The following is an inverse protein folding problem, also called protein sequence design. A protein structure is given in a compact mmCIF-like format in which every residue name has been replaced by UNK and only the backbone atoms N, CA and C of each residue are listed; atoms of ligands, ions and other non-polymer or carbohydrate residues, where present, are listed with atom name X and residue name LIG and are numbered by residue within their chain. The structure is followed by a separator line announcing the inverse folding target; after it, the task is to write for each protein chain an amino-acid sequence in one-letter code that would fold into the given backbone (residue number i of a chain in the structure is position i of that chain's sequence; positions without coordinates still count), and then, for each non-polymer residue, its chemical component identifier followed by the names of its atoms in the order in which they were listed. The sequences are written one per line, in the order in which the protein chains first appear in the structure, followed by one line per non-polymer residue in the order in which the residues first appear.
data_IF_316156776559
#
_entry.id   IF_316156776559
#
_cell.length_a   1.000
_cell.length_b   1.000
_cell.length_c   1.000
_cell.angle_alpha   90.00
_cell.angle_beta   90.00
_cell.angle_gamma   90.00
#
_symmetry.space_group_name_H-M   'P 1'
#
loop_
_entity.id
_entity.type
_entity.pdbx_description
1 polymer ?
#
# COMPACT_ATOMS: atom_id res chain seq x y z
N UNK A 1 -32.81 -0.19 67.90
CA UNK A 1 -33.64 1.07 68.36
C UNK A 1 -32.15 2.22 67.93
N UNK A 2 -32.67 2.84 66.34
CA UNK A 2 -32.14 4.12 65.84
C UNK A 2 -30.29 4.32 66.31
N UNK A 3 -29.61 4.20 64.77
CA UNK A 3 -29.48 5.17 63.70
C UNK A 3 -29.43 4.98 62.51
N UNK A 4 -29.88 4.98 61.60
CA UNK A 4 -29.24 5.90 60.27
C UNK A 4 -29.08 5.60 59.33
N UNK A 5 -29.59 4.99 58.11
CA UNK A 5 -29.00 5.16 56.50
C UNK A 5 -28.44 6.56 56.46
N UNK A 6 -27.32 6.89 56.76
CA UNK A 6 -26.99 8.52 55.72
C UNK A 6 -26.30 8.17 54.55
N UNK A 7 -25.38 6.95 54.43
CA UNK A 7 -24.42 6.38 53.14
C UNK A 7 -25.18 6.18 52.10
N UNK A 8 -26.49 5.60 51.70
CA UNK A 8 -26.86 5.39 51.05
C UNK A 8 -27.69 6.57 50.18
N UNK A 9 -27.28 7.40 49.90
CA UNK A 9 -27.30 8.71 48.56
C UNK A 9 -26.31 9.00 48.13
N UNK A 10 -25.03 8.79 48.41
CA UNK A 10 -23.96 8.88 47.93
C UNK A 10 -23.58 7.53 46.31
N UNK A 11 -24.44 6.79 46.20
CA UNK A 11 -24.06 5.63 45.15
C UNK A 11 -25.29 5.46 44.27
N UNK A 12 -26.10 6.85 44.26
CA UNK A 12 -27.04 6.39 43.18
C UNK A 12 -26.94 8.00 42.03
N UNK A 13 -25.81 8.95 42.15
CA UNK A 13 -25.38 9.86 41.95
C UNK A 13 -23.79 9.48 40.63
N UNK A 14 -23.91 8.29 39.64
CA UNK A 14 -23.63 8.47 38.47
C UNK A 14 -24.78 8.37 37.52
N UNK A 15 -26.29 8.50 37.70
CA UNK A 15 -27.51 8.06 36.61
C UNK A 15 -27.87 8.95 35.48
N UNK A 16 -26.98 10.59 35.80
CA UNK A 16 -27.14 11.52 35.04
C UNK A 16 -26.62 12.35 34.13
N UNK A 17 -25.45 11.67 34.41
CA UNK A 17 -24.07 11.84 33.17
C UNK A 17 -24.11 11.44 31.91
N UNK A 18 -25.58 10.96 31.28
CA UNK A 18 -25.21 10.66 29.44
C UNK A 18 -25.10 12.48 29.25
N UNK A 19 -23.74 13.07 29.03
CA UNK A 19 -24.00 14.07 28.48
C UNK A 19 -24.23 13.40 26.60
N UNK A 20 -25.14 14.01 26.16
CA UNK A 20 -26.13 13.62 24.85
C UNK A 20 -24.84 14.61 24.17
N UNK A 21 -24.46 13.94 22.76
CA UNK A 21 -23.31 13.94 22.25
C UNK A 21 -24.03 15.17 21.64
N UNK A 22 -24.17 16.12 21.99
CA UNK A 22 -24.80 17.46 20.75
C UNK A 22 -23.90 17.21 19.53
N UNK A 23 -24.56 16.44 18.82
CA UNK A 23 -23.78 16.52 17.15
C UNK A 23 -24.60 17.47 16.19
N UNK A 24 -24.43 18.69 17.05
CA UNK A 24 -24.21 20.22 16.05
C UNK A 24 -23.21 20.11 14.87
N UNK A 25 -23.59 20.68 13.45
CA UNK A 25 -22.65 20.34 12.50
C UNK A 25 -22.84 21.70 11.99
N UNK A 26 -21.76 22.85 11.39
CA UNK A 26 -21.49 23.73 10.63
C UNK A 26 -20.91 23.33 9.42
N UNK A 27 -21.49 23.55 8.18
CA UNK A 27 -20.74 23.64 7.04
C UNK A 27 -20.65 25.13 6.43
N UNK A 28 -19.51 25.11 6.01
CA UNK A 28 -19.25 25.99 4.09
C UNK A 28 -18.66 25.42 3.51
N UNK A 29 -18.69 25.97 2.34
CA UNK A 29 -17.92 25.40 1.35
C UNK A 29 -17.41 26.67 0.67
N UNK A 30 -15.94 26.40 0.47
CA UNK A 30 -15.22 27.61 -0.33
C UNK A 30 -15.02 26.66 -1.77
N UNK A 31 -14.74 27.57 -3.24
CA UNK A 31 -14.55 27.22 -4.20
C UNK A 31 -13.65 27.82 -4.71
N UNK A 32 -11.88 27.38 -5.42
CA UNK A 32 -11.31 28.21 -5.69
C UNK A 32 -11.22 27.45 -7.57
N UNK A 33 -11.29 28.90 -8.43
CA UNK A 33 -11.10 27.95 -9.84
C UNK A 33 -9.38 29.11 -10.08
N UNK A 34 -8.75 28.37 -11.00
CA UNK A 34 -7.85 28.82 -11.31
C UNK A 34 -7.34 28.36 -13.11
N UNK A 35 -6.99 28.86 -13.71
CA UNK A 35 -6.62 28.67 -15.04
C UNK A 35 -5.15 27.78 -15.23
N UNK A 36 -5.30 26.85 -15.69
CA UNK A 36 -4.20 25.76 -15.67
C UNK A 36 -2.93 26.59 -16.74
N UNK A 37 -1.56 27.11 -16.21
CA UNK A 37 -0.43 26.95 -16.87
C UNK A 37 0.14 26.20 -17.89
N UNK A 38 0.87 26.41 -18.61
CA UNK A 38 1.90 25.34 -19.48
C UNK A 38 2.21 24.23 -18.02
N UNK A 39 2.69 23.32 -18.31
CA UNK A 39 3.41 22.47 -17.32
C UNK A 39 3.04 22.75 -15.77
N UNK A 40 2.08 22.75 -15.56
CA UNK A 40 1.43 22.78 -13.96
C UNK A 40 1.95 21.69 -12.61
N UNK A 41 2.35 21.88 -11.71
CA UNK A 41 2.18 20.86 -10.75
C UNK A 41 1.58 21.14 -9.82
N UNK A 42 0.72 20.65 -9.32
CA UNK A 42 -1.10 20.68 -8.42
C UNK A 42 -0.21 19.90 -7.04
N UNK A 43 -0.33 20.73 -6.07
CA UNK A 43 -0.39 20.21 -4.60
C UNK A 43 -1.49 20.59 -3.80
N UNK A 44 -1.79 19.66 -3.23
CA UNK A 44 -3.04 19.54 -2.39
C UNK A 44 -2.58 18.85 -0.70
N UNK A 45 -2.59 19.71 -0.11
CA UNK A 45 -2.67 19.22 1.37
C UNK A 45 -3.74 19.64 2.35
N UNK A 46 -3.91 18.31 2.57
CA UNK A 46 -5.32 18.10 3.85
C UNK A 46 -4.65 17.28 5.18
N UNK A 47 -5.93 17.00 6.10
CA UNK A 47 -5.46 16.50 7.22
C UNK A 47 -6.47 15.69 7.85
N UNK A 48 -7.85 16.10 7.72
CA UNK A 48 -9.17 15.54 8.09
C UNK A 48 -10.14 15.47 7.03
N UNK A 49 -10.20 14.27 5.95
CA UNK A 49 -11.66 14.39 5.25
C UNK A 49 -10.93 13.62 3.71
N UNK A 50 -11.75 13.77 2.64
CA UNK A 50 -11.26 12.90 1.83
C UNK A 50 -11.21 14.15 0.79
N UNK A 51 -9.95 13.60 -0.04
CA UNK A 51 -9.60 14.17 -1.34
C UNK A 51 -10.41 13.19 -3.15
N UNK A 52 -11.07 14.13 -3.42
CA UNK A 52 -11.31 13.23 -4.75
C UNK A 52 -11.19 14.08 -5.82
N UNK A 53 -10.62 13.48 -7.03
CA UNK A 53 -9.89 13.97 -8.18
C UNK A 53 -10.69 13.50 -9.34
N UNK A 54 -10.96 14.59 -10.12
CA UNK A 54 -11.52 14.11 -11.29
C UNK A 54 -10.48 14.67 -12.73
N UNK A 55 -10.44 13.99 -13.57
CA UNK A 55 -9.70 14.82 -14.87
C UNK A 55 -11.04 14.90 -15.52
N UNK A 56 -10.40 16.54 -16.57
CA UNK A 56 -11.11 16.96 -17.16
C UNK A 56 -10.54 17.20 -18.50
N UNK A 57 -11.30 17.74 -19.65
CA UNK A 57 -10.63 18.24 -20.73
C UNK A 57 -10.80 19.68 -20.92
N UNK A 58 -11.11 20.52 -19.81
CA UNK A 58 -11.14 21.99 -19.26
C UNK A 58 -9.88 22.49 -19.05
N UNK A 59 -9.24 23.42 -20.02
CA UNK A 59 -7.88 23.99 -19.24
C UNK A 59 -8.22 24.81 -17.70
N UNK A 60 -8.64 24.45 -16.63
CA UNK A 60 -9.00 24.53 -15.39
C UNK A 60 -8.84 23.96 -14.63
N UNK A 61 -8.34 24.21 -13.47
CA UNK A 61 -7.96 23.39 -12.21
C UNK A 61 -8.90 24.42 -11.27
N UNK A 62 -10.35 23.06 -10.76
CA UNK A 62 -11.44 23.72 -9.66
C UNK A 62 -11.08 22.60 -8.86
N UNK A 63 -11.40 24.08 -7.69
CA UNK A 63 -11.55 22.67 -6.26
C UNK A 63 -12.53 23.10 -4.85
N UNK A 64 -13.57 22.22 -5.29
CA UNK A 64 -14.30 22.18 -4.18
C UNK A 64 -14.53 22.24 -2.55
N UNK A 65 -14.28 23.06 -1.59
CA UNK A 65 -13.59 22.48 -0.52
C UNK A 65 -15.08 22.57 0.28
N UNK A 66 -15.17 21.34 1.24
CA UNK A 66 -17.00 21.53 1.95
C UNK A 66 -15.94 21.34 3.57
N UNK A 67 -16.07 22.43 4.49
CA UNK A 67 -15.42 22.39 5.93
C UNK A 67 -16.75 22.08 6.58
N UNK A 68 -16.99 21.21 7.49
CA UNK A 68 -18.10 20.65 8.27
C UNK A 68 -17.21 20.86 9.62
N UNK A 69 -17.47 21.50 10.81
CA UNK A 69 -17.24 21.92 11.84
C UNK A 69 -18.26 20.87 12.43
N UNK A 70 -17.76 20.28 13.87
CA UNK A 70 -18.97 19.71 15.05
C UNK A 70 -18.55 20.15 16.14
N UNK A 71 -19.94 20.50 16.90
CA UNK A 71 -19.69 20.85 18.07
C UNK A 71 -20.69 20.16 19.38
N UNK A 72 -20.86 20.60 20.59
CA UNK A 72 -22.13 20.37 21.38
C UNK A 72 -23.00 21.05 20.92
N UNK A 73 -22.53 22.36 20.54
CA UNK A 73 -23.94 23.60 20.19
C UNK A 73 -23.48 23.90 18.27
N UNK A 74 -24.45 24.39 17.83
CA UNK A 74 -24.40 25.03 16.84
C UNK A 74 -22.94 26.07 16.54
N UNK A 75 -23.23 27.31 17.68
CA UNK A 75 -21.88 28.19 17.77
C UNK A 75 -20.57 27.63 18.15
N UNK A 76 -20.56 26.64 18.75
CA UNK A 76 -19.10 25.69 18.79
C UNK A 76 -18.88 24.89 17.63
N UNK A 77 -19.29 24.42 16.44
CA UNK A 77 -19.73 23.65 15.22
C UNK A 77 -18.94 24.87 14.55
N UNK A 78 -19.38 26.36 14.58
CA UNK A 78 -19.21 27.12 13.55
C UNK A 78 -17.71 27.82 14.45
N UNK A 79 -17.52 27.16 15.59
CA UNK A 79 -16.19 28.28 16.02
C UNK A 79 -14.82 27.41 15.63
N UNK A 80 -15.58 26.07 15.68
CA UNK A 80 -14.35 24.84 15.20
C UNK A 80 -14.04 25.16 13.62
N UNK A 81 -15.22 25.00 12.61
CA UNK A 81 -15.19 25.70 11.19
C UNK A 81 -14.26 26.62 11.14
N UNK A 82 -14.48 27.55 11.67
CA UNK A 82 -13.33 28.84 11.55
C UNK A 82 -12.31 28.66 11.72
N UNK A 83 -12.08 27.76 12.56
CA UNK A 83 -10.43 27.55 12.52
C UNK A 83 -9.74 26.91 11.17
N UNK A 84 -10.34 26.95 10.37
CA UNK A 84 -10.21 26.46 9.00
C UNK A 84 -9.76 27.21 7.99
N UNK A 85 -9.06 27.30 7.35
CA UNK A 85 -8.40 28.11 6.27
C UNK A 85 -7.57 27.78 4.97
N UNK A 86 -8.63 27.67 3.48
CA UNK A 86 -7.57 27.26 2.83
C UNK A 86 -7.06 28.27 1.88
N UNK A 87 -5.49 28.15 1.95
CA UNK A 87 -4.70 28.94 1.31
C UNK A 87 -4.40 28.41 -0.39
N UNK A 88 -4.23 29.54 -1.25
CA UNK A 88 -3.95 29.11 -2.45
C UNK A 88 -2.37 30.03 -2.70
N UNK A 89 -1.17 29.09 -3.44
CA UNK A 89 -0.22 29.41 -3.39
C UNK A 89 -0.12 29.27 -4.83
N UNK A 90 0.51 30.11 -5.67
CA UNK A 90 1.10 30.03 -7.19
C UNK A 90 2.69 30.66 -7.09
N UNK A 91 3.76 29.75 -7.73
CA UNK A 91 4.76 30.24 -7.94
C UNK A 91 5.37 29.65 -8.70
N UNK A 92 6.03 30.27 -10.22
CA UNK A 92 6.33 29.50 -10.90
C UNK A 92 5.10 28.61 -12.34
N UNK A 93 5.36 27.39 -11.88
CA UNK A 93 4.21 26.70 -12.56
C UNK A 93 4.07 25.58 -11.39
N UNK A 94 4.01 26.32 -10.31
CA UNK A 94 3.82 25.15 -8.91
C UNK A 94 2.16 26.02 -8.71
N UNK A 95 1.15 25.25 -8.36
CA UNK A 95 0.01 25.89 -7.72
C UNK A 95 -0.11 24.84 -6.71
N UNK A 96 -0.57 25.43 -5.31
CA UNK A 96 -0.95 24.48 -4.32
C UNK A 96 -2.02 25.44 -3.52
N UNK A 97 -3.24 23.93 -2.99
CA UNK A 97 -3.97 24.44 -2.34
C UNK A 97 -3.97 23.54 -0.96
N UNK A 98 -3.69 24.53 0.33
CA UNK A 98 -3.13 23.85 1.57
C UNK A 98 -4.40 24.00 2.49
N UNK A 99 -4.85 23.35 2.80
CA UNK A 99 -5.63 23.66 4.45
C UNK A 99 -4.59 24.28 5.38
N UNK A 100 -5.13 25.48 5.90
CA UNK A 100 -4.80 25.55 7.38
C UNK A 100 -5.52 25.39 8.45
N UNK A 101 -5.07 24.47 9.23
CA UNK A 101 -6.11 24.54 10.73
C UNK A 101 -5.35 24.75 11.97
N UNK A 102 -5.88 25.59 12.72
CA UNK A 102 -5.70 26.32 13.78
C UNK A 102 -6.45 25.56 14.94
N UNK A 103 -6.09 24.64 15.26
CA UNK A 103 -7.12 24.47 16.26
C UNK A 103 -6.90 25.04 17.81
N UNK A 104 -7.74 26.14 18.27
CA UNK A 104 -7.15 26.96 19.27
C UNK A 104 -7.45 25.87 20.86
N UNK A 105 -5.99 26.28 21.16
CA UNK A 105 -5.71 25.86 22.41
C UNK A 105 -6.61 26.43 23.95
N UNK A 106 -8.38 26.43 23.99
CA UNK A 106 -8.84 27.11 25.00
C UNK A 106 -8.84 26.47 26.23
N UNK A 107 -7.95 27.13 27.08
CA UNK A 107 -8.21 26.55 28.60
C UNK A 107 -6.82 27.53 29.24
N UNK A 108 -7.39 28.49 30.39
CA UNK A 108 -6.61 28.80 31.55
C UNK A 108 -5.44 27.90 32.16
N UNK A 109 -4.29 29.21 31.62
CA UNK A 109 -2.57 27.80 31.74
C UNK A 109 -2.87 27.71 33.49
N UNK A 110 -3.57 27.84 34.09
CA UNK A 110 -3.41 27.49 35.61
C UNK A 110 -3.88 26.00 35.80
N UNK A 111 -4.30 25.22 35.32
CA UNK A 111 -4.82 23.69 35.43
C UNK A 111 -4.46 22.94 34.30
N UNK A 112 -4.40 22.89 33.88
CA UNK A 112 -3.21 22.50 32.44
C UNK A 112 -3.16 20.47 32.66
N UNK A 113 -4.03 19.88 34.08
CA UNK A 113 -3.57 18.51 33.66
C UNK A 113 -4.82 18.05 33.05
N UNK A 114 -5.32 17.59 31.89
CA UNK A 114 -5.83 17.11 30.50
C UNK A 114 -7.32 18.16 30.34
N UNK A 115 -6.53 19.34 29.30
CA UNK A 115 -7.90 19.35 28.46
C UNK A 115 -7.05 20.02 27.03
N UNK A 116 -7.61 20.27 25.95
CA UNK A 116 -8.42 19.09 24.84
C UNK A 116 -8.31 19.80 23.88
N UNK A 117 -7.30 19.84 23.02
CA UNK A 117 -7.41 20.35 21.63
C UNK A 117 -7.79 19.40 20.95
N UNK A 118 -9.16 20.55 19.96
CA UNK A 118 -9.59 19.99 19.15
C UNK A 118 -9.24 19.73 17.77
N UNK A 119 -8.17 19.11 18.15
CA UNK A 119 -7.08 18.38 16.73
C UNK A 119 -7.61 17.02 16.25
N UNK A 120 -8.88 16.51 15.80
CA UNK A 120 -8.90 15.29 15.57
C UNK A 120 -10.62 15.66 14.47
N UNK A 121 -10.49 14.44 14.12
CA UNK A 121 -11.64 13.56 13.10
C UNK A 121 -13.23 14.36 13.62
N UNK A 122 -13.31 13.99 15.02
CA UNK A 122 -14.43 14.35 15.83
C UNK A 122 -15.12 15.77 15.76
N UNK A 123 -13.67 16.99 15.42
CA UNK A 123 -14.02 17.75 15.47
C UNK A 123 -14.27 18.44 14.03
N UNK A 124 -13.43 18.12 13.16
CA UNK A 124 -13.67 19.02 12.09
C UNK A 124 -13.38 17.91 10.52
N UNK A 125 -13.76 18.23 9.25
CA UNK A 125 -13.78 17.22 8.49
C UNK A 125 -14.21 17.98 7.22
N UNK A 126 -12.95 18.24 6.46
CA UNK A 126 -12.39 18.67 5.19
C UNK A 126 -12.50 18.06 4.16
N UNK A 127 -13.45 18.18 3.33
CA UNK A 127 -13.60 17.03 1.94
C UNK A 127 -12.97 18.49 0.18
N UNK A 128 -12.48 17.35 -0.39
CA UNK A 128 -11.86 18.43 -1.79
C UNK A 128 -12.48 17.44 -2.45
N UNK A 129 -13.51 18.30 -3.51
CA UNK A 129 -13.62 17.81 -4.54
C UNK A 129 -12.56 18.41 -5.92
N UNK A 130 -12.34 17.81 -6.33
CA UNK A 130 -10.86 18.60 -7.34
C UNK A 130 -11.36 18.46 -8.98
N UNK A 131 -11.51 18.86 -9.79
CA UNK A 131 -11.57 18.88 -11.19
C UNK A 131 -10.29 19.41 -11.89
N UNK A 132 -9.55 18.28 -12.48
CA UNK A 132 -8.20 18.83 -12.96
C UNK A 132 -7.64 18.55 -14.26
N UNK A 133 -6.98 19.39 -15.45
CA UNK A 133 -6.85 19.34 -16.49
C UNK A 133 -6.29 17.86 -16.82
N UNK A 134 -6.57 17.30 -17.62
CA UNK A 134 -6.22 15.84 -18.45
C UNK A 134 -4.51 15.77 -18.58
N UNK A 135 -4.05 17.28 -18.77
CA UNK A 135 -2.86 17.33 -19.28
C UNK A 135 -2.01 17.93 -18.00
N UNK A 136 -2.36 18.21 -17.14
CA UNK A 136 -1.19 18.30 -15.95
C UNK A 136 -0.05 18.14 -16.07
N UNK A 137 1.34 18.55 -15.45
CA UNK A 137 2.40 17.54 -15.22
C UNK A 137 2.57 16.82 -14.46
N UNK A 138 1.78 17.27 -13.14
CA UNK A 138 1.90 15.98 -11.70
C UNK A 138 0.65 17.03 -11.21
N UNK A 139 0.39 15.60 -10.18
CA UNK A 139 -0.24 16.26 -9.04
C UNK A 139 0.23 15.38 -7.50
N UNK A 140 0.53 16.23 -6.52
CA UNK A 140 1.57 16.01 -5.44
C UNK A 140 -0.09 15.77 -4.18
N UNK A 141 -0.23 14.63 -3.83
CA UNK A 141 -1.68 14.94 -2.60
C UNK A 141 -0.92 14.50 -1.51
N UNK A 142 -0.91 15.51 -0.10
CA UNK A 142 -0.24 14.88 1.28
C UNK A 142 -1.89 15.15 2.16
N UNK A 143 -2.44 13.59 2.61
CA UNK A 143 -3.66 13.81 2.98
C UNK A 143 -3.46 13.00 4.06
N UNK A 144 -3.66 13.09 5.46
CA UNK A 144 -4.02 11.48 6.66
C UNK A 144 -5.34 11.99 6.93
N UNK A 145 -5.87 11.10 7.48
CA UNK A 145 -7.05 10.88 8.11
C UNK A 145 -8.45 10.82 7.17
N UNK A 146 -8.52 10.25 5.74
CA UNK A 146 -9.81 10.72 4.72
C UNK A 146 -9.24 9.79 3.46
N UNK A 147 -10.39 9.71 3.00
CA UNK A 147 -10.25 8.94 1.76
C UNK A 147 -9.45 9.54 0.68
N UNK A 148 -8.57 8.77 -0.57
CA UNK A 148 -7.81 9.34 -1.51
C UNK A 148 -8.59 8.83 -2.54
N UNK A 149 -9.78 9.12 -2.95
CA UNK A 149 -10.35 8.77 -4.48
C UNK A 149 -10.09 9.52 -5.71
N UNK A 150 -9.80 8.70 -6.84
CA UNK A 150 -9.17 9.30 -8.23
C UNK A 150 -9.92 8.10 -9.31
N UNK A 151 -10.92 8.71 -10.68
CA UNK A 151 -10.93 7.80 -11.55
C UNK A 151 -10.26 7.50 -12.70
N UNK A 152 -9.55 8.48 -13.43
CA UNK A 152 -8.37 8.44 -14.14
C UNK A 152 -7.25 9.17 -14.01
N UNK A 153 -6.12 8.84 -13.69
CA UNK A 153 -4.85 9.98 -13.43
C UNK A 153 -4.27 9.67 -14.55
N UNK A 154 -4.16 10.44 -15.78
CA UNK A 154 -3.59 10.70 -17.10
C UNK A 154 -2.29 10.97 -17.12
N UNK A 155 -1.50 11.30 -16.15
CA UNK A 155 -0.36 12.50 -15.55
C UNK A 155 -0.04 11.69 -14.13
N UNK A 156 1.42 11.89 -14.00
CA UNK A 156 2.18 11.73 -12.91
C UNK A 156 1.42 12.30 -11.85
N UNK A 157 1.66 11.05 -10.57
CA UNK A 157 1.19 11.26 -9.30
C UNK A 157 1.75 10.91 -8.36
N UNK A 158 1.91 11.74 -7.37
CA UNK A 158 2.92 10.94 -6.12
C UNK A 158 1.24 11.47 -4.79
N UNK A 159 1.29 10.12 -3.98
CA UNK A 159 0.16 10.47 -2.93
C UNK A 159 0.85 10.10 -1.82
N UNK A 160 0.71 10.99 -0.79
CA UNK A 160 1.60 10.65 0.68
C UNK A 160 0.45 10.82 1.11
N UNK A 161 -0.25 9.63 1.89
CA UNK A 161 -1.46 9.13 2.77
C UNK A 161 -0.70 8.44 4.60
N UNK A 162 -1.35 9.00 4.99
CA UNK A 162 -2.06 8.20 6.52
C UNK A 162 -2.80 8.29 7.41
N UNK A 163 -2.97 6.84 7.69
CA UNK A 163 -4.87 6.33 8.13
C UNK A 163 -5.41 6.39 7.15
N UNK A 164 -5.28 6.44 5.89
CA UNK A 164 -6.33 6.87 4.68
C UNK A 164 -6.87 5.26 4.18
N UNK A 165 -8.06 5.09 4.05
CA UNK A 165 -8.76 4.44 2.41
C UNK A 165 -7.77 5.23 1.04
N UNK A 166 -7.98 4.70 -0.38
CA UNK A 166 -7.80 5.10 -1.63
C UNK A 166 -8.60 3.52 -2.51
N UNK A 167 -9.00 4.70 -3.25
CA UNK A 167 -9.70 4.06 -4.73
C UNK A 167 -9.69 4.34 -6.09
N UNK A 168 -8.45 3.67 -6.45
CA UNK A 168 -7.61 4.80 -7.77
C UNK A 168 -8.35 3.94 -8.60
N UNK A 169 -9.11 4.61 -9.67
CA UNK A 169 -9.86 3.26 -10.59
C UNK A 169 -8.63 2.79 -11.52
N UNK A 170 -7.69 3.97 -12.59
CA UNK A 170 -7.29 3.79 -13.48
C UNK A 170 -5.09 4.95 -12.99
N UNK A 171 -4.41 4.26 -13.17
CA UNK A 171 -3.41 5.08 -13.03
C UNK A 171 -2.28 4.80 -14.72
N UNK A 172 -2.62 6.07 -15.57
CA UNK A 172 -2.39 5.36 -17.33
C UNK A 172 -0.48 6.18 -17.12
N UNK A 173 0.08 6.79 -15.93
CA UNK A 173 1.50 7.32 -16.04
C UNK A 173 1.97 6.31 -14.47
N UNK A 174 3.09 7.24 -14.37
CA UNK A 174 3.90 6.72 -13.08
C UNK A 174 2.45 7.45 -11.85
N UNK A 175 2.71 6.23 -10.92
CA UNK A 175 1.58 6.59 -9.55
C UNK A 175 2.61 5.94 -8.51
N UNK A 176 3.08 7.43 -7.98
CA UNK A 176 3.96 7.03 -6.35
C UNK A 176 3.02 6.97 -5.21
N UNK A 177 3.27 6.39 -4.48
CA UNK A 177 1.98 5.66 -2.73
C UNK A 177 3.12 6.13 -1.68
N UNK A 178 3.29 6.68 -0.92
CA UNK A 178 3.61 6.59 0.20
C UNK A 178 1.94 6.21 1.25
N UNK A 179 2.66 5.18 2.22
CA UNK A 179 1.37 5.05 3.02
C UNK A 179 1.85 4.30 4.58
N UNK A 180 1.20 4.94 5.44
CA UNK A 180 1.41 4.60 6.74
C UNK A 180 -0.10 4.07 7.34
N UNK A 181 -0.21 2.92 7.56
CA UNK A 181 -1.50 2.37 8.41
C UNK A 181 -2.83 2.63 7.61
N UNK A 182 -2.52 2.31 6.64
CA UNK A 182 -3.46 2.14 5.11
C UNK A 182 -4.18 0.74 4.89
N UNK A 183 -5.12 0.35 5.35
CA UNK A 183 -5.70 -0.71 5.61
C UNK A 183 -6.79 -1.25 4.36
N UNK A 184 -6.81 -1.04 3.91
CA UNK A 184 -8.03 -0.56 2.58
C UNK A 184 -8.18 0.08 1.71
N UNK A 185 -8.30 -0.71 0.32
CA UNK A 185 -7.96 0.33 -0.83
C UNK A 185 -7.46 -0.73 -2.18
N UNK A 186 -7.45 -0.20 -3.22
CA UNK A 186 -7.50 -0.62 -4.35
C UNK A 186 -6.63 0.50 -5.30
N UNK A 187 -5.75 -0.26 -6.32
CA UNK A 187 -5.79 0.83 -7.42
C UNK A 187 -5.99 -0.36 -8.52
N UNK A 188 -6.76 -0.31 -9.15
CA UNK A 188 -7.91 -0.58 -10.15
C UNK A 188 -6.49 -1.44 -11.22
N UNK A 189 -6.24 -0.39 -12.10
CA UNK A 189 -5.39 -0.93 -12.91
C UNK A 189 -3.81 0.46 -12.87
N UNK A 190 -2.40 0.59 -13.11
CA UNK A 190 -1.52 0.96 -12.90
C UNK A 190 -0.56 0.67 -14.05
N UNK A 191 -0.08 1.85 -15.01
CA UNK A 191 1.02 1.18 -15.73
C UNK A 191 2.44 1.32 -14.99
N UNK A 192 2.43 1.91 -14.23
CA UNK A 192 4.05 2.03 -13.55
C UNK A 192 3.31 2.44 -11.72
N UNK A 193 3.64 1.83 -10.84
CA UNK A 193 3.36 1.81 -9.84
C UNK A 193 4.46 1.71 -8.57
N UNK A 194 4.64 2.72 -7.75
CA UNK A 194 6.10 2.60 -6.68
C UNK A 194 5.10 2.95 -5.78
N UNK A 195 5.80 2.57 -4.46
CA UNK A 195 4.72 1.81 -3.31
C UNK A 195 6.21 1.94 -2.46
N UNK A 196 6.14 2.83 -1.01
CA UNK A 196 6.41 2.89 0.07
C UNK A 196 5.65 2.65 1.18
N UNK A 197 5.50 1.58 1.83
CA UNK A 197 4.60 1.21 2.83
C UNK A 197 5.00 0.94 4.31
N UNK A 198 4.39 1.19 5.32
CA UNK A 198 4.19 0.46 6.48
C UNK A 198 2.53 0.23 6.99
N UNK A 199 2.67 -0.92 7.54
CA UNK A 199 1.62 -1.11 7.94
C UNK A 199 -0.06 -1.03 6.78
N UNK A 200 0.51 -0.93 5.96
CA UNK A 200 -0.54 -1.27 4.92
C UNK A 200 -0.85 -2.08 4.12
N UNK A 201 -2.11 -2.14 3.38
CA UNK A 201 -2.45 -3.45 2.23
C UNK A 201 -2.90 -2.35 1.37
N UNK A 202 -2.15 -3.25 0.26
CA UNK A 202 -2.42 -3.10 -1.00
C UNK A 202 -2.89 -4.48 -2.19
N UNK A 203 -4.13 -3.67 -2.71
CA UNK A 203 -4.88 -4.31 -3.73
C UNK A 203 -4.50 -3.66 -5.27
N UNK A 204 -4.26 -5.00 -6.43
CA UNK A 204 -4.42 -3.97 -7.96
C UNK A 204 -5.15 -5.18 -8.40
N UNK A 205 -5.47 -4.95 -10.08
CA UNK A 205 -6.08 -5.85 -10.62
C UNK A 205 -5.14 -6.19 -11.75
N UNK A 206 -4.51 -5.14 -12.22
CA UNK A 206 -3.42 -4.99 -12.99
C UNK A 206 -2.50 -4.16 -12.81
N UNK A 207 -1.22 -4.46 -12.65
CA UNK A 207 0.10 -3.63 -12.68
C UNK A 207 1.17 -3.74 -14.00
N UNK A 208 1.43 -2.28 -14.70
CA UNK A 208 2.40 -3.24 -15.51
C UNK A 208 4.24 -2.97 -14.95
N UNK A 209 4.23 -2.27 -14.06
CA UNK A 209 5.69 -2.34 -13.45
C UNK A 209 5.18 -1.77 -12.04
N UNK A 210 5.43 -2.42 -11.29
CA UNK A 210 5.70 -2.54 -9.63
C UNK A 210 6.73 -2.66 -9.13
N UNK A 211 7.35 -1.28 -8.12
CA UNK A 211 8.23 -1.05 -7.44
C UNK A 211 8.10 -0.79 -6.27
N UNK A 212 8.05 -1.58 -4.90
CA UNK A 212 7.42 -1.85 -3.60
C UNK A 212 8.75 -1.82 -3.10
N UNK A 213 8.68 -1.09 -1.92
CA UNK A 213 9.70 -0.93 -0.47
C UNK A 213 8.63 -0.97 1.08
N UNK A 214 8.85 -2.05 1.65
CA UNK A 214 7.63 -2.40 2.63
C UNK A 214 8.10 -2.77 3.85
N UNK A 215 7.33 -2.43 5.00
CA UNK A 215 7.93 -3.28 6.40
C UNK A 215 6.14 -3.71 7.04
N UNK A 216 5.67 -4.68 7.44
CA UNK A 216 4.57 -5.20 7.92
C UNK A 216 3.21 -5.02 6.80
N UNK A 217 3.23 -5.05 5.56
CA UNK A 217 2.34 -4.87 4.83
C UNK A 217 1.96 -6.21 3.85
N UNK A 218 0.71 -6.38 3.27
CA UNK A 218 0.36 -7.02 2.61
C UNK A 218 -0.19 -6.52 1.08
N UNK A 219 0.34 -7.24 0.55
CA UNK A 219 0.18 -7.32 -1.22
C UNK A 219 -1.11 -8.21 -1.78
N UNK A 220 -2.28 -7.79 -2.49
CA UNK A 220 -3.02 -8.68 -2.92
C UNK A 220 -2.84 -7.92 -4.85
N UNK A 221 -2.38 -8.89 -5.43
CA UNK A 221 -2.00 -8.35 -7.07
C UNK A 221 -2.40 -9.35 -7.96
N UNK A 222 -3.28 -9.01 -8.84
CA UNK A 222 -4.15 -9.67 -10.07
C UNK A 222 -2.41 -9.95 -10.78
N UNK A 223 -2.31 -9.25 -12.01
CA UNK A 223 -1.51 -9.35 -13.22
C UNK A 223 -0.39 -8.35 -13.33
N UNK A 224 0.80 -8.88 -13.04
CA UNK A 224 2.04 -8.21 -12.92
C UNK A 224 2.77 -8.24 -13.90
N UNK A 225 2.99 -7.15 -14.49
CA UNK A 225 4.05 -7.30 -16.28
C UNK A 225 5.51 -7.74 -15.10
N UNK A 226 6.59 -6.80 -14.58
CA UNK A 226 7.32 -6.36 -13.90
C UNK A 226 7.18 -6.12 -12.40
N UNK A 227 8.08 -7.13 -11.14
CA UNK A 227 8.20 -6.29 -10.15
C UNK A 227 9.59 -6.94 -9.97
N UNK A 228 9.26 -5.47 -8.84
CA UNK A 228 10.77 -5.75 -7.80
C UNK A 228 10.72 -5.24 -6.48
N UNK A 229 11.01 -5.28 -5.58
CA UNK A 229 10.42 -5.87 -4.41
C UNK A 229 11.55 -5.68 -3.01
N UNK A 230 11.42 -5.09 -2.18
CA UNK A 230 12.30 -4.92 -0.89
C UNK A 230 11.33 -5.41 0.43
N UNK A 231 11.05 -6.22 1.17
CA UNK A 231 10.03 -6.27 1.96
C UNK A 231 10.56 -6.80 3.64
N UNK A 232 9.84 -6.59 4.60
CA UNK A 232 10.61 -7.26 5.77
C UNK A 232 8.83 -7.30 6.64
N UNK A 233 8.83 -8.38 6.98
CA UNK A 233 7.73 -8.70 7.61
C UNK A 233 6.44 -8.38 6.33
N UNK A 234 6.89 -9.10 5.61
CA UNK A 234 5.21 -8.66 4.42
C UNK A 234 4.97 -9.95 3.86
N UNK A 235 3.58 -9.69 3.18
CA UNK A 235 2.80 -10.53 3.10
C UNK A 235 2.63 -10.47 1.30
N UNK A 236 2.44 -11.48 0.57
CA UNK A 236 2.27 -11.05 -1.11
C UNK A 236 1.74 -12.49 -1.61
N UNK A 237 0.80 -11.98 -2.17
CA UNK A 237 -0.29 -12.73 -2.81
C UNK A 237 -0.51 -12.73 -4.48
N UNK A 238 -0.10 -13.33 -5.07
CA UNK A 238 -0.01 -12.61 -6.57
C UNK A 238 -0.95 -13.42 -7.03
N UNK A 239 -2.05 -13.25 -8.23
CA UNK A 239 -2.06 -14.08 -9.18
C UNK A 239 -1.43 -15.17 -10.87
N UNK A 240 -0.76 -13.46 -10.85
CA UNK A 240 0.20 -13.56 -12.17
C UNK A 240 0.94 -12.59 -12.61
N UNK A 241 2.82 -13.32 -12.27
CA UNK A 241 3.56 -12.46 -12.81
C UNK A 241 4.56 -12.73 -13.97
N UNK A 242 5.03 -11.72 -14.33
CA UNK A 242 6.16 -11.59 -16.02
C UNK A 242 7.51 -11.61 -15.29
N UNK A 243 8.01 -10.84 -14.36
CA UNK A 243 9.47 -10.87 -14.47
C UNK A 243 9.24 -10.44 -12.51
N UNK A 244 9.57 -11.39 -11.96
CA UNK A 244 10.02 -11.02 -10.37
C UNK A 244 11.14 -10.71 -9.65
N UNK A 245 11.33 -10.06 -9.16
CA UNK A 245 13.07 -9.67 -8.12
C UNK A 245 12.59 -9.18 -6.81
N UNK A 246 12.82 -10.21 -6.20
CA UNK A 246 12.73 -9.93 -4.38
C UNK A 246 13.92 -9.90 -3.62
N UNK A 247 14.22 -8.98 -2.92
CA UNK A 247 15.23 -9.07 -1.80
C UNK A 247 14.42 -8.79 -0.41
N UNK A 248 13.96 -9.69 0.33
CA UNK A 248 13.21 -9.47 1.74
C UNK A 248 13.79 -10.69 3.02
N UNK A 249 13.41 -10.06 4.14
CA UNK A 249 13.28 -10.58 5.11
C UNK A 249 12.14 -11.01 6.36
N UNK A 250 11.49 -12.09 6.55
CA UNK A 250 10.41 -12.40 6.96
C UNK A 250 9.41 -11.93 6.71
N UNK A 251 9.30 -12.33 4.85
CA UNK A 251 8.69 -12.16 4.07
C UNK A 251 8.10 -13.08 3.29
N UNK A 252 6.52 -13.48 2.88
CA UNK A 252 6.08 -14.96 2.27
C UNK A 252 5.75 -14.36 1.21
N UNK A 253 5.79 -15.42 0.21
CA UNK A 253 5.21 -14.95 -1.62
C UNK A 253 4.63 -16.24 -2.10
N UNK A 254 2.95 -16.22 -2.00
CA UNK A 254 1.84 -16.75 -3.45
C UNK A 254 2.05 -16.31 -4.45
N UNK A 255 2.27 -17.19 -5.27
CA UNK A 255 2.26 -17.05 -6.72
C UNK A 255 1.39 -17.56 -7.13
N UNK A 256 0.80 -17.40 -8.07
CA UNK A 256 -0.54 -18.75 -9.15
C UNK A 256 0.59 -18.88 -10.33
N UNK A 257 0.76 -17.79 -10.54
CA UNK A 257 1.52 -17.90 -12.51
C UNK A 257 3.13 -17.13 -12.35
N UNK A 258 4.13 -17.67 -12.51
CA UNK A 258 5.35 -16.93 -13.13
C UNK A 258 6.10 -17.33 -14.60
N UNK A 259 5.69 -16.27 -15.47
CA UNK A 259 5.47 -16.15 -16.99
C UNK A 259 7.15 -16.12 -17.51
N UNK A 260 8.10 -15.51 -16.29
CA UNK A 260 9.62 -15.30 -17.61
C UNK A 260 10.88 -15.74 -16.43
N UNK A 261 10.75 -14.56 -15.76
CA UNK A 261 11.71 -14.61 -14.59
C UNK A 261 11.47 -14.89 -13.00
N UNK A 262 12.54 -15.39 -12.07
CA UNK A 262 12.08 -15.21 -10.83
C UNK A 262 13.92 -15.36 -10.46
N UNK A 263 14.10 -14.35 -9.75
CA UNK A 263 15.11 -13.52 -8.65
C UNK A 263 14.72 -13.55 -7.62
N UNK A 264 15.14 -14.40 -6.50
CA UNK A 264 14.77 -13.90 -4.94
C UNK A 264 16.08 -14.24 -4.11
N UNK A 265 16.05 -13.06 -2.90
CA UNK A 265 16.78 -13.26 -2.12
C UNK A 265 16.32 -13.21 -0.95
N UNK A 266 16.04 -14.23 -0.10
CA UNK A 266 14.91 -14.39 0.56
C UNK A 266 15.71 -14.98 1.76
N UNK A 267 15.27 -14.09 3.45
CA UNK A 267 15.65 -14.29 4.60
C UNK A 267 14.81 -15.00 5.50
N UNK A 268 14.56 -15.99 6.42
CA UNK A 268 13.17 -16.12 6.92
C UNK A 268 12.02 -16.27 6.23
N UNK A 269 11.65 -16.75 5.23
CA UNK A 269 10.14 -16.99 4.79
C UNK A 269 10.07 -17.59 4.00
N UNK A 270 8.96 -18.12 2.81
CA UNK A 270 8.38 -18.83 2.20
C UNK A 270 8.39 -18.38 0.61
N UNK A 271 7.89 -19.10 -0.14
CA UNK A 271 8.26 -19.32 -1.81
C UNK A 271 7.32 -20.13 -2.43
N UNK A 272 6.00 -19.67 -2.16
CA UNK A 272 5.09 -20.84 -2.94
C UNK A 272 4.78 -20.48 -4.40
N UNK A 273 5.34 -21.28 -5.40
CA UNK A 273 4.76 -20.67 -7.23
C UNK A 273 4.12 -21.78 -7.54
N UNK A 274 2.51 -21.61 -7.83
CA UNK A 274 1.87 -23.15 -8.38
C UNK A 274 2.14 -23.32 -9.24
N UNK A 275 2.24 -22.15 -10.33
CA UNK A 275 2.93 -22.71 -12.23
C UNK A 275 3.70 -21.75 -12.30
N UNK A 276 4.86 -22.31 -12.94
CA UNK A 276 5.85 -21.63 -13.71
C UNK A 276 5.67 -22.27 -15.28
N UNK A 277 5.42 -21.19 -16.44
CA UNK A 277 4.59 -21.32 -17.55
C UNK A 277 5.86 -21.81 -18.27
N UNK A 278 5.50 -22.56 -19.69
CA UNK A 278 6.31 -22.26 -20.88
C UNK A 278 7.01 -21.21 -21.04
N UNK A 279 7.18 -19.78 -21.09
CA UNK A 279 7.89 -18.59 -21.47
C UNK A 279 9.15 -18.58 -20.55
N UNK A 280 9.31 -19.94 -19.65
CA UNK A 280 10.27 -19.63 -18.32
C UNK A 280 11.57 -18.92 -19.52
N UNK A 281 12.48 -18.41 -18.45
CA UNK A 281 14.01 -17.74 -19.07
C UNK A 281 14.73 -18.08 -17.64
N UNK A 282 14.75 -18.13 -16.62
CA UNK A 282 15.79 -17.84 -16.03
C UNK A 282 14.95 -18.03 -14.51
N UNK A 283 15.56 -18.89 -13.19
CA UNK A 283 15.11 -18.77 -11.88
C UNK A 283 16.63 -18.61 -11.15
N UNK A 284 16.35 -17.69 -9.91
CA UNK A 284 18.34 -17.56 -9.29
C UNK A 284 17.66 -17.14 -7.98
N UNK A 285 18.04 -18.09 -6.93
CA UNK A 285 17.66 -17.89 -5.98
C UNK A 285 18.24 -17.84 -5.06
N UNK A 286 18.65 -16.95 -3.74
CA UNK A 286 19.15 -17.55 -2.24
C UNK A 286 18.65 -17.42 -1.57
N UNK A 287 18.70 -18.35 -0.20
CA UNK A 287 17.54 -18.64 0.28
C UNK A 287 18.71 -18.80 1.79
N UNK A 288 18.02 -18.29 3.13
CA UNK A 288 18.65 -19.04 3.81
C UNK A 288 17.33 -19.00 5.60
N UNK A 289 16.98 -20.08 6.20
CA UNK A 289 15.96 -19.86 6.46
C UNK A 289 14.72 -19.91 5.85
N UNK A 290 14.35 -20.81 4.44
CA UNK A 290 13.67 -20.26 3.85
C UNK A 290 13.05 -21.21 2.93
N UNK A 291 11.91 -21.88 2.57
CA UNK A 291 11.39 -23.29 1.89
C UNK A 291 10.90 -22.31 0.87
N UNK A 292 10.92 -23.25 -0.45
CA UNK A 292 9.75 -23.14 -1.60
C UNK A 292 9.25 -24.23 -1.95
N UNK A 293 8.38 -24.13 -2.38
CA UNK A 293 7.87 -24.95 -3.54
C UNK A 293 7.55 -24.08 -4.70
N UNK A 294 7.88 -24.84 -5.88
CA UNK A 294 8.16 -24.35 -6.93
C UNK A 294 7.42 -25.72 -8.05
N UNK A 295 5.78 -25.30 -8.96
CA UNK A 295 5.35 -26.23 -9.65
C UNK A 295 5.79 -25.51 -11.09
N UNK A 296 5.78 -26.56 -11.63
CA UNK A 296 6.42 -26.28 -13.32
C UNK A 296 4.98 -27.28 -14.27
N UNK A 297 4.58 -26.17 -15.21
CA UNK A 297 3.68 -26.41 -16.24
C UNK A 297 4.56 -27.93 -17.11
N UNK A 298 3.64 -29.47 -17.28
CA UNK A 298 3.95 -30.20 -18.40
C UNK A 298 5.30 -29.56 -19.37
N UNK A 299 6.31 -30.19 -19.63
CA UNK A 299 7.17 -30.44 -20.64
C UNK A 299 7.67 -28.79 -20.55
N UNK A 300 7.68 -28.34 -19.70
CA UNK A 300 8.55 -27.01 -19.80
C UNK A 300 10.11 -27.71 -19.68
N UNK A 301 10.61 -27.13 -20.61
CA UNK A 301 12.51 -27.18 -20.79
C UNK A 301 13.05 -26.69 -19.83
N UNK A 302 13.86 -26.79 -18.90
CA UNK A 302 14.51 -25.77 -18.07
C UNK A 302 15.82 -27.15 -17.69
N UNK A 303 16.87 -26.49 -17.35
CA UNK A 303 18.48 -26.87 -16.41
C UNK A 303 17.90 -26.65 -14.98
N UNK A 304 18.36 -27.62 -14.42
CA UNK A 304 18.46 -26.59 -12.85
C UNK A 304 20.17 -27.06 -12.22
N UNK A 305 20.48 -26.61 -11.28
CA UNK A 305 21.61 -26.40 -10.26
C UNK A 305 21.19 -26.16 -9.06
N UNK A 306 21.34 -27.02 -8.04
CA UNK A 306 20.94 -26.78 -6.57
C UNK A 306 22.44 -26.58 -5.79
N UNK A 307 22.47 -25.80 -4.43
CA UNK A 307 23.42 -26.45 -3.49
C UNK A 307 22.89 -25.99 -2.46
N UNK A 308 22.66 -26.32 -1.53
CA UNK A 308 22.09 -26.49 -0.40
C UNK A 308 23.09 -26.92 0.87
N UNK A 309 22.91 -26.50 1.61
CA UNK A 309 23.82 -26.32 3.42
C UNK A 309 22.65 -27.00 4.48
N UNK A 310 22.82 -27.74 4.60
CA UNK A 310 21.54 -28.45 6.10
C UNK A 310 19.94 -28.12 5.30
N UNK A 311 19.79 -28.91 4.06
CA UNK A 311 18.53 -28.49 3.37
C UNK A 311 18.69 -29.40 2.63
N UNK A 312 17.31 -30.14 2.00
CA UNK A 312 17.24 -31.05 1.01
C UNK A 312 16.37 -30.64 -0.03
N UNK A 313 16.23 -31.36 -1.37
CA UNK A 313 15.80 -31.34 -2.53
C UNK A 313 14.80 -32.10 -2.75
N UNK A 314 13.35 -32.04 -3.31
CA UNK A 314 12.82 -32.63 -3.48
C UNK A 314 12.16 -32.58 -4.69
N UNK A 315 12.12 -33.14 -6.19
CA UNK A 315 12.16 -33.49 -7.55
C UNK A 315 10.55 -33.45 -7.77
N UNK A 316 9.67 -33.90 -7.04
CA UNK A 316 8.23 -34.74 -6.90
C UNK A 316 8.31 -35.44 -8.27
N UNK A 317 7.09 -35.54 -9.00
CA UNK A 317 7.21 -36.64 -10.45
C UNK A 317 8.01 -36.15 -11.55
N UNK A 318 9.22 -34.70 -11.41
CA UNK A 318 10.01 -34.35 -12.24
C UNK A 318 10.81 -35.22 -12.82
N UNK A 319 11.10 -35.47 -14.13
CA UNK A 319 11.83 -36.31 -14.59
C UNK A 319 13.47 -35.46 -15.18
N UNK A 320 14.54 -35.89 -14.66
CA UNK A 320 15.69 -35.09 -15.04
C UNK A 320 16.45 -36.25 -15.54
N UNK A 321 17.48 -35.83 -16.89
CA UNK A 321 18.74 -36.40 -17.15
C UNK A 321 19.55 -35.88 -17.02
N UNK A 322 21.14 -36.43 -17.42
CA UNK A 322 22.49 -35.60 -17.27
C UNK A 322 22.71 -35.54 -15.66
N UNK A 323 21.72 -36.13 -14.86
CA UNK A 323 21.89 -36.04 -13.22
C UNK A 323 23.30 -36.42 -13.18
N UNK A 324 23.69 -35.48 -11.94
CA UNK A 324 24.48 -35.18 -10.94
C UNK A 324 24.14 -35.01 -9.22
N UNK A 325 24.17 -35.91 -8.20
CA UNK A 325 23.54 -35.60 -7.34
C UNK A 325 24.62 -36.23 -6.23
N UNK A 326 25.12 -35.02 -5.44
CA UNK A 326 26.20 -35.17 -4.25
C UNK A 326 25.74 -35.14 -2.91
N UNK A 327 25.23 -35.92 -1.95
CA UNK A 327 24.94 -35.75 -0.57
C UNK A 327 26.95 -35.96 0.22
N UNK A 328 26.90 -34.96 0.89
CA UNK A 328 28.15 -34.63 1.71
C UNK A 328 28.31 -34.24 2.60
N UNK A 329 28.27 -35.02 4.26
CA UNK A 329 27.88 -34.57 5.34
C UNK A 329 26.13 -33.55 5.12
N UNK A 330 26.62 -32.10 5.75
CA UNK A 330 25.39 -31.62 5.43
C UNK A 330 25.41 -30.72 4.01
N UNK A 331 26.30 -31.02 2.89
CA UNK A 331 26.19 -30.16 1.63
C UNK A 331 25.19 -31.06 0.81
N UNK A 332 24.28 -30.38 0.31
CA UNK A 332 23.86 -31.12 -1.04
C UNK A 332 24.44 -30.08 -2.52
N UNK A 333 24.83 -30.89 -3.34
CA UNK A 333 24.29 -30.27 -4.72
C UNK A 333 24.46 -31.18 -5.39
N UNK A 334 23.20 -30.78 -6.19
CA UNK A 334 22.25 -31.53 -7.65
C UNK A 334 22.56 -30.49 -8.52
N UNK A 335 22.22 -31.11 -9.73
CA UNK A 335 22.03 -30.48 -11.34
C UNK A 335 21.70 -31.96 -12.11
N UNK A 336 21.40 -31.16 -12.99
CA UNK A 336 19.84 -32.20 -14.04
C UNK A 336 19.40 -31.40 -15.14
N UNK A 337 19.03 -31.74 -15.87
CA UNK A 337 18.24 -30.98 -16.75
C UNK A 337 16.91 -32.12 -17.27
N UNK A 338 15.29 -31.10 -17.70
CA UNK A 338 14.49 -31.63 -18.04
C UNK A 338 14.09 -32.51 -19.69
N UNK A 339 13.57 -32.98 -19.73
CA UNK A 339 13.51 -34.52 -21.23
C UNK A 339 13.97 -33.65 -22.28
N UNK A 340 13.01 -32.62 -22.36
CA UNK A 340 13.36 -30.91 -23.44
C UNK A 340 14.10 -30.09 -23.18
N UNK A 341 15.08 -29.92 -22.03
CA UNK A 341 16.37 -29.56 -22.13
C UNK A 341 17.60 -29.87 -22.56
N UNK A 342 18.37 -28.63 -23.90
CA UNK A 342 19.31 -28.81 -24.24
C UNK A 342 19.95 -27.84 -23.59
N UNK A 343 21.32 -27.35 -24.11
CA UNK A 343 22.25 -26.46 -23.64
C UNK A 343 21.73 -25.00 -23.38
N UNK A 344 21.11 -24.71 -24.27
CA UNK A 344 20.67 -23.61 -24.15
C UNK A 344 19.18 -23.09 -23.25
N UNK A 345 18.96 -24.35 -22.68
CA UNK A 345 17.80 -24.39 -21.81
C UNK A 345 17.62 -23.04 -20.76
N UNK A 346 16.54 -22.54 -20.44
CA UNK A 346 16.81 -22.30 -18.96
C UNK A 346 17.56 -22.64 -18.16
N UNK A 347 18.48 -21.54 -16.59
CA UNK A 347 18.45 -21.75 -15.72
C UNK A 347 17.46 -21.64 -14.58
N UNK A 348 17.46 -22.78 -13.72
CA UNK A 348 16.92 -23.06 -12.17
C UNK A 348 17.89 -22.99 -11.58
N UNK A 349 18.90 -21.95 -10.65
CA UNK A 349 19.65 -21.54 -9.98
C UNK A 349 19.39 -21.70 -8.64
N UNK A 350 19.59 -22.29 -7.92
CA UNK A 350 19.26 -22.45 -6.37
C UNK A 350 20.49 -22.15 -5.61
N UNK A 351 20.58 -21.48 -4.31
CA UNK A 351 22.04 -21.81 -3.43
C UNK A 351 20.82 -21.19 -1.95
N UNK A 352 21.18 -22.34 -1.16
CA UNK A 352 20.12 -22.45 0.04
C UNK A 352 21.06 -22.75 1.34
N UNK A 353 20.48 -22.24 2.43
CA UNK A 353 21.57 -22.80 3.80
C UNK A 353 20.27 -23.12 4.74
N UNK A 354 19.92 -24.26 5.52
CA UNK A 354 18.46 -24.62 6.30
C UNK A 354 17.23 -24.10 5.82
N UNK A 355 17.39 -24.59 4.08
CA UNK A 355 16.22 -24.32 3.45
C UNK A 355 15.82 -25.34 2.53
N UNK A 356 14.57 -25.75 2.51
CA UNK A 356 14.09 -27.23 2.08
C UNK A 356 13.65 -26.66 0.62
N UNK A 357 13.76 -27.46 -0.26
CA UNK A 357 13.09 -26.88 -2.03
C UNK A 357 11.98 -28.08 -2.30
N UNK A 358 11.08 -28.22 -2.58
CA UNK A 358 10.06 -28.71 -3.62
C UNK A 358 9.82 -28.96 -4.89
N UNK A 359 9.87 -29.24 -5.57
CA UNK A 359 9.78 -28.89 -7.57
C UNK A 359 8.30 -29.94 -7.35
N UNK A 360 7.40 -29.68 -8.16
CA UNK A 360 6.02 -30.47 -8.77
C UNK A 360 5.70 -30.17 -10.17
N UNK A 361 5.20 -30.84 -10.54
CA UNK A 361 4.75 -31.03 -12.07
C UNK A 361 3.18 -30.78 -11.80
N UNK A 362 2.74 -30.21 -13.00
CA UNK A 362 1.32 -29.41 -13.21
C UNK A 362 0.42 -29.55 -14.24
#
# INVERSE_FOLDING_TARGET
MKEKFKILILLLLPVLAFGEKGNSEYRRTIVKEINNASNTTLTISNKYGKVIIHTWSKNVIKSTVVITGFGKSVDEAKDVNSMVDITTNTNGNTTSFQTVYNPSGSGNKWFSWGSGKKDSKDYVNIDYELYVPEDLTKIVIENNFGDVIADVLSFPAVINMNYCNYDIKEAQKSLEMHMNYCQKGKVGKADALIVKANYSNIRSESVGSLMASSNYSEYTLGSVGKMEVKGNYDEYTISKVGVISSRCTYTNFKIGEVLAEITANLVYGDLSVKSIGQGFKKGDMHLTYTDINLGFQQNVAFQIRVNLTSGDLNTGDLSFKNVTSIKKSSQLSYTGSTAGAGDQSPLLAIQGVYSDIDLDSH
#
